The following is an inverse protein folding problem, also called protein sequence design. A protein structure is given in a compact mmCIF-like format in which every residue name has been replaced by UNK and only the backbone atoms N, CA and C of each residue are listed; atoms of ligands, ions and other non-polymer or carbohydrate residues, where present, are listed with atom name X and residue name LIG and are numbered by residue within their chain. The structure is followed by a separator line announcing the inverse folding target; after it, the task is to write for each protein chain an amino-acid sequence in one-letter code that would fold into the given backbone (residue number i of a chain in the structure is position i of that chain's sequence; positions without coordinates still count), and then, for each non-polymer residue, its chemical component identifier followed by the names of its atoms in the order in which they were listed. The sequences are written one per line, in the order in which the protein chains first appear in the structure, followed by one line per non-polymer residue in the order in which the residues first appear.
data_IF_613582821206
#
_entry.id   IF_613582821206
#
_cell.length_a   1.000
_cell.length_b   1.000
_cell.length_c   1.000
_cell.angle_alpha   90.00
_cell.angle_beta   90.00
_cell.angle_gamma   90.00
#
_symmetry.space_group_name_H-M   'P 1'
#
loop_
_entity.id
_entity.type
_entity.pdbx_description
1 polymer ?
#
# COMPACT_ATOMS: atom_id res chain seq x y z
N UNK A 1 11.25 20.30 31.77
CA UNK A 1 10.41 18.96 31.15
C UNK A 1 8.97 18.47 32.12
N UNK A 2 8.11 19.20 31.48
CA UNK A 2 6.97 18.86 31.94
C UNK A 2 6.35 17.57 31.41
N UNK A 3 5.86 16.62 32.75
CA UNK A 3 5.10 15.22 32.16
C UNK A 3 4.42 15.28 32.08
N UNK A 4 4.30 14.62 30.69
CA UNK A 4 2.54 14.29 29.53
C UNK A 4 1.86 13.69 30.68
N UNK A 5 0.80 14.18 31.31
CA UNK A 5 -0.59 12.80 31.60
C UNK A 5 -1.87 12.46 31.21
N UNK A 6 -1.05 12.77 29.84
CA UNK A 6 -2.02 12.25 28.58
C UNK A 6 -2.11 10.25 27.84
N UNK A 7 -2.73 10.08 27.47
CA UNK A 7 -2.88 8.54 26.74
C UNK A 7 -3.60 9.43 25.10
N UNK A 8 -2.37 8.75 24.61
CA UNK A 8 -3.15 8.54 22.83
C UNK A 8 -2.88 7.04 22.44
N UNK A 9 -4.03 6.59 21.80
CA UNK A 9 -4.07 5.53 21.25
C UNK A 9 -4.92 5.93 20.07
N UNK A 10 -3.62 4.80 19.04
CA UNK A 10 -3.74 5.02 17.40
C UNK A 10 -3.96 3.74 16.53
N UNK A 11 -4.58 3.52 15.71
CA UNK A 11 -4.93 2.19 14.80
C UNK A 11 -5.49 2.28 13.65
N UNK A 12 -4.75 2.18 13.20
CA UNK A 12 -4.74 1.45 11.11
C UNK A 12 -5.66 0.99 11.16
N UNK A 13 -6.67 1.39 10.29
CA UNK A 13 -7.79 0.64 10.32
C UNK A 13 -8.03 -0.27 8.71
N UNK A 14 -7.28 -0.08 7.62
CA UNK A 14 -7.69 -0.45 6.57
C UNK A 14 -6.54 0.67 5.82
N UNK A 15 -5.89 0.57 4.39
CA UNK A 15 -5.53 0.73 3.81
C UNK A 15 -6.27 0.17 1.80
N UNK A 16 -6.40 1.49 1.31
CA UNK A 16 -7.02 2.01 -0.06
C UNK A 16 -5.79 2.69 -0.98
N UNK A 17 -6.09 2.02 -2.29
CA UNK A 17 -5.65 2.94 -3.35
C UNK A 17 -4.15 1.64 -3.82
N UNK A 18 -4.25 0.43 -3.38
CA UNK A 18 -3.21 -0.40 -4.39
C UNK A 18 -3.90 -0.67 -5.27
N UNK A 19 -5.28 -0.66 -6.18
CA UNK A 19 -5.30 -1.06 -6.97
C UNK A 19 -5.40 -0.29 -8.03
N UNK A 20 -4.55 0.97 -7.88
CA UNK A 20 -4.20 2.18 -8.84
C UNK A 20 -2.98 1.80 -8.91
N UNK A 21 -2.89 0.56 -9.61
CA UNK A 21 -0.89 0.31 -10.12
C UNK A 21 -0.41 0.02 -11.19
N UNK A 22 0.11 1.03 -11.56
CA UNK A 22 1.05 1.46 -12.90
C UNK A 22 2.19 0.28 -12.81
N UNK A 23 2.69 -0.04 -13.73
CA UNK A 23 3.54 -1.14 -14.15
C UNK A 23 4.12 -0.36 -15.47
N UNK A 24 5.50 0.08 -14.72
CA UNK A 24 6.27 1.36 -15.35
C UNK A 24 7.45 0.49 -15.91
N UNK A 25 8.20 -0.66 -15.86
CA UNK A 25 9.28 -0.85 -16.86
C UNK A 25 9.24 -2.62 -16.69
N UNK A 26 8.25 -2.73 -17.46
CA UNK A 26 7.68 -4.50 -17.89
C UNK A 26 8.09 -4.83 -19.15
N UNK A 27 9.72 -5.11 -19.03
CA UNK A 27 10.34 -5.49 -19.85
C UNK A 27 10.41 -7.03 -20.15
N UNK A 28 9.58 -7.39 -20.98
CA UNK A 28 9.14 -8.78 -20.72
C UNK A 28 10.04 -9.46 -21.78
N UNK A 29 11.50 -10.31 -21.54
CA UNK A 29 12.59 -10.40 -22.41
C UNK A 29 12.00 -11.81 -23.64
N UNK A 30 12.68 -12.08 -24.71
CA UNK A 30 12.79 -12.91 -25.79
C UNK A 30 12.38 -14.05 -25.04
N UNK A 31 11.40 -14.86 -25.29
CA UNK A 31 11.25 -16.11 -24.88
C UNK A 31 12.00 -17.80 -25.63
N UNK A 32 13.51 -17.53 -25.06
CA UNK A 32 13.89 -18.63 -26.02
C UNK A 32 13.46 -20.26 -24.97
N UNK A 33 12.89 -20.99 -26.13
CA UNK A 33 12.62 -22.38 -25.72
C UNK A 33 12.57 -22.87 -24.19
N UNK A 34 12.59 -22.14 -23.18
CA UNK A 34 12.36 -22.23 -21.82
C UNK A 34 10.34 -21.76 -21.92
N UNK A 35 10.02 -22.64 -20.97
CA UNK A 35 8.80 -23.05 -20.55
C UNK A 35 8.84 -22.13 -18.87
N UNK A 36 9.66 -21.19 -18.80
CA UNK A 36 9.09 -20.23 -17.38
C UNK A 36 10.50 -19.21 -17.42
N UNK A 37 10.11 -17.96 -17.89
CA UNK A 37 11.46 -17.01 -16.77
C UNK A 37 10.94 -16.31 -15.99
N UNK A 38 12.09 -16.01 -14.71
CA UNK A 38 11.76 -14.96 -14.07
C UNK A 38 12.19 -13.34 -14.02
N UNK A 39 11.08 -12.74 -13.49
CA UNK A 39 11.29 -10.92 -14.49
C UNK A 39 11.32 -10.54 -12.78
N UNK A 40 11.68 -9.14 -13.07
CA UNK A 40 11.96 -8.37 -11.89
C UNK A 40 10.94 -6.60 -12.98
N UNK A 41 9.86 -6.54 -12.44
CA UNK A 41 9.46 -5.10 -12.71
C UNK A 41 9.08 -4.13 -11.50
N UNK A 42 9.25 -2.63 -12.24
CA UNK A 42 8.91 -1.97 -11.15
C UNK A 42 7.81 -1.71 -11.38
N UNK A 43 6.90 -1.32 -9.80
CA UNK A 43 5.28 -1.01 -9.65
C UNK A 43 5.36 0.21 -9.41
N UNK A 44 4.28 1.31 -9.66
CA UNK A 44 4.51 2.58 -8.82
C UNK A 44 2.77 2.70 -8.44
N UNK A 45 2.83 2.92 -6.97
CA UNK A 45 1.40 3.52 -6.84
C UNK A 45 1.23 4.98 -6.56
N UNK A 46 0.68 5.53 -8.24
CA UNK A 46 0.56 6.72 -8.41
C UNK A 46 -1.01 7.64 -8.82
N UNK A 47 -1.88 8.25 -7.82
CA UNK A 47 -1.28 8.60 -6.50
C UNK A 47 -0.92 7.73 -5.46
N UNK A 48 -0.48 7.86 -4.30
CA UNK A 48 -0.01 6.61 -3.48
C UNK A 48 -1.35 5.90 -2.78
N UNK A 49 -0.79 5.46 -1.46
CA UNK A 49 -1.91 4.69 -0.79
C UNK A 49 -2.87 6.10 0.39
N UNK A 50 -4.45 5.30 0.46
CA UNK A 50 -4.86 6.19 1.78
C UNK A 50 -5.06 5.24 3.18
N UNK A 51 -4.42 5.58 3.98
CA UNK A 51 -4.89 4.95 5.22
C UNK A 51 -5.94 5.28 5.95
N UNK A 52 -6.98 4.39 6.54
CA UNK A 52 -8.27 5.04 7.44
C UNK A 52 -7.06 4.90 9.18
N UNK A 53 -7.78 5.92 9.54
CA UNK A 53 -6.51 5.99 10.92
C UNK A 53 -7.46 6.27 12.00
N UNK A 54 -8.04 5.17 12.88
CA UNK A 54 -8.77 5.80 14.26
C UNK A 54 -7.35 6.39 15.30
N UNK A 55 -8.32 7.44 15.90
CA UNK A 55 -7.55 8.27 16.88
C UNK A 55 -8.20 8.75 18.37
N UNK A 56 -7.83 8.18 19.36
CA UNK A 56 -8.25 8.71 20.39
C UNK A 56 -7.19 9.11 21.65
N UNK A 57 -7.26 10.60 22.07
CA UNK A 57 -7.00 11.76 22.83
C UNK A 57 -7.54 11.59 24.44
N UNK A 58 -6.98 11.16 25.42
CA UNK A 58 -7.41 11.31 26.56
C UNK A 58 -6.59 11.81 27.65
N UNK A 59 -6.92 12.80 28.74
CA UNK A 59 -6.43 13.76 29.28
C UNK A 59 -7.37 14.08 30.71
N UNK A 60 -6.94 13.42 32.22
CA UNK A 60 -7.97 13.67 33.26
C UNK A 60 -8.79 13.48 32.93
N UNK A 61 -9.73 12.20 32.42
CA UNK A 61 -10.33 11.91 32.24
C UNK A 61 -11.75 12.21 31.46
N UNK A 62 -10.78 13.18 30.37
CA UNK A 62 -11.72 13.84 29.16
C UNK A 62 -11.14 12.84 27.92
N UNK A 63 -11.92 12.59 26.75
CA UNK A 63 -11.34 12.31 25.45
C UNK A 63 -11.90 12.81 24.68
N UNK A 64 -11.18 12.69 23.07
CA UNK A 64 -11.81 13.02 22.34
C UNK A 64 -11.05 11.80 21.04
N UNK A 65 -12.04 10.89 20.12
CA UNK A 65 -11.28 10.08 19.41
C UNK A 65 -12.63 10.37 18.09
N UNK A 66 -11.79 10.20 17.07
CA UNK A 66 -12.44 10.01 15.85
C UNK A 66 -11.62 8.87 14.47
N UNK A 67 -11.70 9.17 13.53
CA UNK A 67 -11.51 8.49 12.49
C UNK A 67 -11.10 9.21 11.20
N UNK A 68 -9.90 9.48 10.86
CA UNK A 68 -9.54 10.21 9.40
C UNK A 68 -8.85 9.98 8.83
N UNK A 69 -8.60 10.18 7.30
CA UNK A 69 -7.77 9.68 6.20
C UNK A 69 -6.85 10.24 6.27
N UNK A 70 -5.22 9.43 6.00
CA UNK A 70 -3.96 9.99 5.56
C UNK A 70 -3.70 9.18 5.18
N UNK A 71 -3.12 10.20 4.00
CA UNK A 71 -2.69 9.81 2.40
C UNK A 71 -1.15 9.75 2.25
N UNK A 72 -0.28 9.22 1.45
CA UNK A 72 0.97 9.27 1.43
C UNK A 72 1.25 9.57 -0.32
N UNK A 73 2.30 10.17 -0.16
CA UNK A 73 3.05 10.18 -1.58
C UNK A 73 3.05 8.85 -2.34
N UNK A 74 3.67 8.00 -3.64
CA UNK A 74 3.67 7.87 -4.24
C UNK A 74 4.57 6.42 -3.51
N UNK A 75 4.23 5.30 -3.99
CA UNK A 75 4.81 4.21 -3.34
C UNK A 75 5.60 3.10 -4.83
N UNK A 76 6.86 3.10 -4.21
CA UNK A 76 7.36 2.49 -4.81
C UNK A 76 7.48 0.60 -4.60
N UNK A 77 6.82 -0.19 -5.58
CA UNK A 77 7.28 -1.63 -5.48
C UNK A 77 7.90 -2.46 -6.50
N UNK A 78 8.68 -3.37 -6.13
CA UNK A 78 9.08 -4.50 -7.16
C UNK A 78 8.39 -5.54 -7.33
N UNK A 79 8.03 -6.06 -8.55
CA UNK A 79 7.20 -7.21 -8.76
C UNK A 79 7.84 -8.41 -9.48
N UNK A 80 8.07 -9.25 -8.64
CA UNK A 80 8.85 -10.33 -9.08
C UNK A 80 7.80 -11.30 -9.90
N UNK A 81 7.98 -12.01 -11.30
CA UNK A 81 7.08 -12.23 -12.22
C UNK A 81 8.00 -13.83 -12.68
N UNK A 82 7.03 -14.96 -12.63
CA UNK A 82 7.09 -15.76 -13.58
C UNK A 82 6.06 -15.69 -15.21
N UNK A 83 6.45 -15.82 -16.20
CA UNK A 83 5.96 -16.21 -17.65
C UNK A 83 6.06 -17.64 -17.58
N UNK A 84 5.17 -18.17 -17.58
CA UNK A 84 4.68 -19.31 -18.20
C UNK A 84 3.99 -19.82 -19.82
N UNK A 85 4.28 -21.01 -20.68
CA UNK A 85 3.68 -21.01 -21.99
C UNK A 85 2.54 -22.60 -21.44
N UNK A 86 1.09 -21.65 -22.99
CA UNK A 86 0.58 -22.81 -22.80
C UNK A 86 0.22 -23.17 -24.20
N UNK A 87 0.09 -24.42 -24.76
CA UNK A 87 0.53 -24.87 -26.31
C UNK A 87 -1.04 -24.34 -26.79
N UNK A 88 -1.42 -23.86 -27.55
CA UNK A 88 -2.24 -23.59 -28.74
C UNK A 88 -2.63 -24.60 -29.24
N UNK A 89 -4.04 -25.20 -29.74
CA UNK A 89 -4.68 -25.74 -30.48
C UNK A 89 -4.00 -25.91 -31.96
N UNK A 90 -4.12 -24.59 -32.54
CA UNK A 90 -3.89 -24.26 -33.86
C UNK A 90 -2.16 -24.17 -34.00
N UNK A 91 -1.49 -24.48 -32.61
CA UNK A 91 0.05 -24.34 -33.28
C UNK A 91 0.37 -22.74 -32.25
N UNK A 92 1.40 -23.00 -31.73
CA UNK A 92 1.99 -21.63 -31.20
C UNK A 92 1.62 -21.74 -30.00
N UNK A 93 1.84 -20.73 -29.00
CA UNK A 93 1.89 -21.00 -27.35
C UNK A 93 1.16 -19.34 -26.92
N UNK A 94 0.49 -19.73 -26.31
CA UNK A 94 -0.28 -18.71 -25.30
C UNK A 94 0.51 -18.16 -23.76
N UNK A 95 0.87 -17.23 -23.54
CA UNK A 95 1.40 -16.38 -22.63
C UNK A 95 1.02 -16.07 -21.32
N UNK A 96 1.09 -16.52 -20.14
CA UNK A 96 0.28 -15.94 -18.67
C UNK A 96 1.55 -15.36 -17.84
N UNK A 97 1.36 -14.75 -17.35
CA UNK A 97 1.81 -13.77 -16.32
C UNK A 97 1.72 -14.52 -15.09
N UNK A 98 2.67 -14.70 -14.39
CA UNK A 98 1.92 -14.99 -12.52
C UNK A 98 3.12 -14.14 -12.02
N UNK A 99 3.03 -13.12 -10.70
CA UNK A 99 3.25 -12.78 -9.91
C UNK A 99 3.52 -13.36 -8.83
N UNK A 100 4.99 -13.33 -8.44
CA UNK A 100 5.65 -14.07 -7.55
C UNK A 100 5.78 -13.53 -6.27
N UNK A 101 6.05 -12.34 -6.03
CA UNK A 101 6.03 -11.83 -5.15
C UNK A 101 6.34 -10.02 -5.18
N UNK A 102 5.38 -9.62 -4.38
CA UNK A 102 5.62 -7.85 -4.38
C UNK A 102 6.06 -7.71 -3.17
N UNK A 103 7.58 -6.91 -3.23
CA UNK A 103 8.44 -6.16 -2.23
C UNK A 103 7.93 -4.15 -2.36
N UNK A 104 7.78 -4.06 -1.55
CA UNK A 104 8.18 -2.59 -1.44
C UNK A 104 9.33 -2.17 -0.91
N UNK A 105 9.62 -1.12 -2.21
CA UNK A 105 10.74 -0.64 -1.85
C UNK A 105 10.93 0.79 -1.28
N UNK A 106 10.00 1.79 -1.76
CA UNK A 106 9.77 2.73 -1.05
C UNK A 106 8.09 3.00 -0.50
N UNK A 107 8.11 3.13 0.67
CA UNK A 107 6.53 3.02 1.30
C UNK A 107 5.92 4.54 1.17
N UNK A 108 6.78 5.54 0.56
CA UNK A 108 6.12 6.69 0.36
C UNK A 108 6.31 7.82 1.81
N UNK A 109 5.90 9.22 1.32
CA UNK A 109 6.27 10.15 2.11
C UNK A 109 4.68 10.76 2.81
N UNK A 110 4.21 10.23 3.97
CA UNK A 110 2.95 9.99 4.65
C UNK A 110 2.98 11.65 5.02
N UNK A 111 1.26 12.15 4.21
CA UNK A 111 0.74 13.86 5.10
C UNK A 111 1.00 13.53 6.40
N UNK A 112 1.98 13.27 7.60
CA UNK A 112 1.20 13.50 8.72
C UNK A 112 0.97 14.48 9.13
N UNK A 113 1.62 16.07 9.22
CA UNK A 113 0.90 17.24 9.57
C UNK A 113 -0.04 17.00 8.63
N UNK A 114 -0.46 17.14 7.51
CA UNK A 114 -2.23 17.44 7.18
C UNK A 114 -3.04 16.88 8.02
N UNK A 115 -2.47 15.32 8.31
CA UNK A 115 -3.64 14.82 9.14
C UNK A 115 -3.53 15.30 10.94
N UNK A 116 -2.49 15.70 11.40
CA UNK A 116 -2.84 16.60 12.83
C UNK A 116 -3.63 17.44 12.44
N UNK A 117 -3.09 18.71 11.73
CA UNK A 117 -4.03 19.70 11.30
C UNK A 117 -5.42 18.83 11.58
N UNK A 118 -6.20 18.01 10.76
CA UNK A 118 -7.47 17.25 10.75
C UNK A 118 -7.49 16.99 11.55
N UNK A 119 -7.18 16.37 12.80
CA UNK A 119 -7.50 15.75 14.28
C UNK A 119 -7.61 16.92 15.09
N UNK A 120 -6.53 18.01 14.99
CA UNK A 120 -6.36 19.51 15.83
C UNK A 120 -8.36 20.21 15.60
N UNK A 121 -8.47 19.62 14.30
CA UNK A 121 -9.99 20.63 13.77
C UNK A 121 -10.90 19.71 14.47
N UNK A 122 -11.17 18.92 14.47
CA UNK A 122 -11.78 18.23 15.60
C UNK A 122 -11.58 18.30 16.66
N UNK A 123 -10.73 18.60 17.76
CA UNK A 123 -10.53 19.29 18.74
C UNK A 123 -11.19 19.90 19.30
N UNK A 124 -12.01 20.44 20.69
CA UNK A 124 -12.51 21.87 20.91
C UNK A 124 -11.60 22.39 21.79
N UNK A 125 -11.45 23.85 21.71
CA UNK A 125 -10.34 24.68 22.20
C UNK A 125 -9.75 24.42 23.90
N UNK A 126 -10.66 23.94 24.05
CA UNK A 126 -10.42 23.34 26.11
C UNK A 126 -8.79 22.16 26.07
N UNK A 127 -8.57 21.73 24.81
CA UNK A 127 -7.57 20.82 24.00
C UNK A 127 -6.64 21.33 23.48
N UNK A 128 -6.39 22.88 23.79
CA UNK A 128 -5.50 23.58 22.49
C UNK A 128 -3.97 22.92 22.75
N UNK A 129 -3.40 22.33 24.13
CA UNK A 129 -2.38 21.90 24.54
C UNK A 129 -1.76 20.67 23.63
N UNK A 130 -2.79 20.49 23.35
CA UNK A 130 -3.05 18.75 22.65
C UNK A 130 -1.43 19.48 21.16
N UNK A 131 -1.29 20.40 20.72
CA UNK A 131 -1.30 20.59 19.38
C UNK A 131 0.37 20.62 19.41
N UNK A 132 1.02 21.14 20.62
CA UNK A 132 2.77 21.29 20.99
C UNK A 132 3.11 19.79 20.41
N UNK A 133 2.57 19.07 20.73
CA UNK A 133 3.42 17.59 21.33
C UNK A 133 2.72 16.44 20.48
N UNK A 134 1.59 16.50 19.47
CA UNK A 134 0.83 15.45 19.34
C UNK A 134 1.35 15.05 17.84
N UNK A 135 2.26 15.36 17.01
CA UNK A 135 2.98 15.23 15.69
C UNK A 135 4.72 14.91 15.75
N UNK A 136 4.63 14.74 17.18
CA UNK A 136 5.86 13.80 17.56
C UNK A 136 5.37 12.70 18.08
N UNK A 137 4.28 12.90 18.81
CA UNK A 137 3.59 11.29 18.90
C UNK A 137 3.26 10.20 17.76
N UNK A 138 2.29 11.03 16.96
CA UNK A 138 1.78 10.58 16.01
C UNK A 138 2.33 9.79 14.88
N UNK A 139 4.10 10.77 15.18
CA UNK A 139 5.27 10.25 14.01
C UNK A 139 6.18 8.75 14.71
N UNK A 140 6.17 8.86 15.98
CA UNK A 140 6.68 7.38 16.36
C UNK A 140 5.64 6.47 16.53
N UNK A 141 4.01 6.55 16.88
CA UNK A 141 3.46 5.62 17.10
C UNK A 141 2.58 4.70 15.64
N UNK A 142 2.68 5.42 14.90
CA UNK A 142 2.04 5.38 13.60
C UNK A 142 2.62 4.39 12.53
N UNK A 143 3.91 4.34 12.14
CA UNK A 143 5.19 4.47 11.31
C UNK A 143 4.52 2.41 10.83
N UNK A 144 5.04 2.14 12.16
CA UNK A 144 5.22 0.54 12.10
C UNK A 144 3.83 0.02 12.11
N UNK A 145 2.77 -0.17 12.47
CA UNK A 145 1.06 -0.17 11.86
C UNK A 145 0.98 -0.38 10.30
N UNK A 146 1.65 0.95 10.43
CA UNK A 146 1.34 1.37 8.91
C UNK A 146 2.01 0.27 7.64
N UNK A 147 3.36 0.47 8.15
CA UNK A 147 4.46 -0.81 7.24
C UNK A 147 3.83 -2.48 7.32
N UNK A 148 3.18 -2.21 8.26
CA UNK A 148 2.57 -3.72 8.83
C UNK A 148 1.60 -4.41 7.57
N UNK A 149 0.71 -3.14 8.06
CA UNK A 149 -0.74 -3.04 7.07
C UNK A 149 -0.87 -3.17 5.64
N UNK A 150 0.48 -2.28 5.32
CA UNK A 150 0.68 -2.53 3.51
C UNK A 150 1.39 -3.23 3.28
N UNK A 151 2.24 -4.16 4.08
CA UNK A 151 2.59 -5.36 3.22
C UNK A 151 1.80 -6.89 3.84
N UNK A 152 0.66 -6.35 4.65
CA UNK A 152 -0.51 -7.48 4.56
C UNK A 152 -1.36 -7.08 3.31
N UNK A 153 -1.61 -6.07 2.72
CA UNK A 153 -2.42 -5.29 2.02
C UNK A 153 -1.96 -6.05 0.61
N UNK A 154 -0.31 -5.98 0.09
CA UNK A 154 0.60 -6.26 -1.05
C UNK A 154 0.35 -8.00 -1.11
N UNK A 155 0.03 -8.79 -0.16
CA UNK A 155 -0.27 -9.93 0.07
C UNK A 155 -1.53 -9.87 -0.72
N UNK A 156 -2.48 -9.57 -0.44
CA UNK A 156 -4.00 -9.42 -0.84
C UNK A 156 -3.91 -8.71 -2.21
N UNK A 157 -3.36 -8.23 -2.68
CA UNK A 157 -2.99 -7.37 -3.73
C UNK A 157 -2.56 -8.61 -4.68
N UNK A 158 -1.40 -8.90 -4.38
CA UNK A 158 -0.84 -10.23 -5.73
C UNK A 158 -1.72 -11.28 -5.56
N UNK A 159 -2.62 -11.32 -4.30
CA UNK A 159 -3.49 -12.49 -4.92
C UNK A 159 -4.53 -12.19 -5.53
N UNK A 160 -5.14 -11.00 -5.42
CA UNK A 160 -5.97 -10.55 -6.55
C UNK A 160 -5.75 -10.36 -7.78
N UNK A 161 -4.05 -9.71 -8.31
CA UNK A 161 -3.87 -9.42 -9.45
C UNK A 161 -3.49 -10.95 -10.01
N UNK A 162 -3.01 -11.97 -9.36
CA UNK A 162 -2.96 -13.41 -9.76
C UNK A 162 -4.35 -13.86 -9.97
N UNK A 163 -5.15 -13.76 -9.51
CA UNK A 163 -6.93 -14.24 -9.74
C UNK A 163 -7.33 -13.56 -11.67
N UNK A 164 -6.88 -12.43 -11.75
CA UNK A 164 -7.48 -11.54 -13.02
C UNK A 164 -6.18 -12.18 -13.63
N UNK A 165 -4.72 -12.03 -13.85
CA UNK A 165 -4.37 -12.54 -14.84
C UNK A 165 -4.36 -14.20 -15.06
N UNK A 166 -4.20 -14.71 -14.31
CA UNK A 166 -4.38 -16.00 -14.27
C UNK A 166 -5.90 -17.03 -15.62
N UNK A 167 -6.81 -15.60 -16.03
CA UNK A 167 -7.77 -15.33 -16.84
C UNK A 167 -7.26 -14.72 -18.24
N UNK A 168 -6.15 -14.10 -18.13
CA UNK A 168 -6.08 -13.25 -18.95
C UNK A 168 -4.23 -13.64 -19.75
N UNK A 169 -4.49 -13.97 -20.87
CA UNK A 169 -2.79 -14.05 -21.57
C UNK A 169 -2.58 -12.59 -22.30
N UNK A 170 -0.97 -12.83 -21.55
CA UNK A 170 -0.26 -11.68 -21.92
C UNK A 170 0.34 -11.90 -23.51
N UNK A 171 0.38 -12.86 -23.96
CA UNK A 171 -0.12 -13.35 -25.70
C UNK A 171 -1.10 -14.09 -25.76
N UNK A 172 -1.79 -14.12 -26.37
CA UNK A 172 -2.94 -14.65 -26.84
C UNK A 172 -3.01 -16.23 -27.44
N UNK A 173 -3.11 -17.40 -27.45
CA UNK A 173 -3.51 -18.10 -28.94
C UNK A 173 -4.18 -16.92 -29.84
N UNK A 174 -3.14 -17.29 -31.03
CA UNK A 174 -3.21 -16.42 -32.61
C UNK A 174 -5.11 -17.47 -32.80
N UNK A 175 -6.08 -16.54 -32.74
CA UNK A 175 -7.39 -17.07 -33.14
C UNK A 175 -7.06 -17.19 -34.93
N UNK A 176 -7.11 -18.72 -35.56
CA UNK A 176 -6.94 -18.59 -36.81
C UNK A 176 -8.23 -18.98 -37.26
#
# INVERSE_FOLDING_TARGET
MSTFTGSVEIKVKSVTGLEKTLFTSASIPSLTDTTTITETVDVLLNPGVTAQVYWKLCQSGICASGTDPLSSSQVALTASTTVTAEACTNGGNALYLNITALTITEYGLWGIPAFVDEVLGHIDSSLDWLADNISDLFSADLQAPYEALLTDTTTDLMNGLNTLLKKTPIIACSSS
#
